data_IF_393212280408
#
_entry.id   IF_393212280408
#
_cell.length_a   1.000
_cell.length_b   1.000
_cell.length_c   1.000
_cell.angle_alpha   90.00
_cell.angle_beta   90.00
_cell.angle_gamma   90.00
#
_symmetry.space_group_name_H-M   'P 1'
#
loop_
_entity.id
_entity.type
_entity.pdbx_description
1 polymer ?
#
# COMPACT_ATOMS: atom_id res chain seq x y z
N UNK A 1 30.18 -51.23 74.04
CA UNK A 1 29.25 -51.15 73.13
C UNK A 1 28.53 -50.41 72.22
N UNK A 2 29.75 -49.02 72.21
CA UNK A 2 28.99 -48.40 71.72
C UNK A 2 29.21 -48.00 70.11
N UNK A 3 30.20 -48.92 69.51
CA UNK A 3 30.45 -48.70 67.90
C UNK A 3 30.09 -50.05 67.08
N UNK A 4 29.16 -50.43 67.91
CA UNK A 4 28.26 -51.83 67.04
C UNK A 4 27.02 -51.30 66.38
N UNK A 5 26.62 -50.65 67.32
CA UNK A 5 25.27 -49.88 66.18
C UNK A 5 25.94 -49.11 65.67
N UNK A 6 26.84 -48.13 65.13
CA UNK A 6 27.48 -47.49 64.38
C UNK A 6 27.89 -48.37 63.13
N UNK A 7 28.50 -49.41 63.32
CA UNK A 7 28.87 -49.97 61.78
C UNK A 7 28.02 -50.41 61.79
N UNK A 8 27.30 -51.05 62.53
CA UNK A 8 25.31 -51.52 61.79
C UNK A 8 24.30 -50.88 60.86
N UNK A 9 24.71 -49.84 61.64
CA UNK A 9 23.90 -48.62 60.81
C UNK A 9 24.76 -48.16 59.38
N UNK A 10 26.26 -48.21 59.57
CA UNK A 10 26.92 -48.15 58.17
C UNK A 10 27.27 -48.88 57.44
N UNK A 11 26.95 -50.28 58.09
CA UNK A 11 26.64 -51.56 57.26
C UNK A 11 24.85 -51.52 56.28
N UNK A 12 24.38 -51.29 57.24
CA UNK A 12 22.76 -51.10 56.56
C UNK A 12 22.89 -50.02 55.50
N UNK A 13 23.11 -48.77 55.97
CA UNK A 13 23.36 -48.12 54.77
C UNK A 13 24.08 -48.43 53.43
N UNK A 14 25.08 -49.10 53.56
CA UNK A 14 26.16 -49.76 52.39
C UNK A 14 24.97 -50.56 51.99
N UNK A 15 24.67 -51.67 52.49
CA UNK A 15 23.71 -52.45 51.48
C UNK A 15 22.14 -51.61 51.07
N UNK A 16 21.91 -51.10 51.95
CA UNK A 16 21.02 -50.12 50.69
C UNK A 16 20.84 -49.50 49.68
N UNK A 17 22.36 -48.90 49.74
CA UNK A 17 23.21 -48.40 48.29
C UNK A 17 23.46 -49.68 47.26
N UNK A 18 23.53 -50.64 47.70
CA UNK A 18 24.04 -52.03 46.85
C UNK A 18 22.69 -51.89 46.37
N UNK A 19 21.73 -52.16 46.60
CA UNK A 19 20.25 -52.70 46.87
C UNK A 19 19.93 -51.37 45.44
N UNK A 20 20.02 -50.18 46.09
CA UNK A 20 19.66 -49.28 44.94
C UNK A 20 20.20 -49.56 43.54
N UNK A 21 21.77 -49.75 43.89
CA UNK A 21 22.56 -49.97 42.68
C UNK A 21 22.47 -51.38 41.61
N UNK A 22 21.89 -52.24 42.22
CA UNK A 22 22.08 -53.27 41.94
C UNK A 22 20.40 -53.68 41.29
N UNK A 23 19.12 -52.96 41.60
CA UNK A 23 18.20 -53.07 41.02
C UNK A 23 17.82 -52.37 40.38
N UNK A 24 17.39 -52.74 39.01
CA UNK A 24 17.08 -51.97 37.99
C UNK A 24 15.31 -51.16 38.20
N UNK A 25 15.01 -51.51 38.91
CA UNK A 25 13.53 -51.28 39.46
C UNK A 25 13.48 -50.07 40.05
N UNK A 26 14.21 -49.51 41.57
CA UNK A 26 14.49 -48.54 42.18
C UNK A 26 14.95 -47.34 41.10
N UNK A 27 16.01 -48.11 40.54
CA UNK A 27 16.67 -46.78 39.66
C UNK A 27 15.57 -45.98 38.91
N UNK A 28 14.98 -46.66 38.04
CA UNK A 28 14.20 -46.29 36.73
C UNK A 28 12.64 -45.44 37.87
N UNK A 29 12.62 -45.55 39.04
CA UNK A 29 11.42 -44.77 39.94
C UNK A 29 11.81 -43.35 40.55
N UNK A 30 13.37 -43.66 40.80
CA UNK A 30 14.15 -42.30 41.21
C UNK A 30 14.35 -41.88 40.20
N UNK A 31 14.96 -42.13 38.82
CA UNK A 31 14.81 -41.40 37.48
C UNK A 31 14.04 -40.66 36.97
N UNK A 32 12.66 -40.96 37.31
CA UNK A 32 11.56 -40.69 36.76
C UNK A 32 11.16 -39.69 37.24
N UNK A 33 11.26 -39.70 38.80
CA UNK A 33 10.85 -38.52 39.74
C UNK A 33 11.46 -37.83 39.73
N UNK A 34 13.55 -37.36 39.53
CA UNK A 34 14.04 -36.50 38.80
C UNK A 34 13.67 -35.80 37.82
N UNK A 35 13.10 -36.50 36.38
CA UNK A 35 12.86 -36.31 35.16
C UNK A 35 11.56 -35.38 35.00
N UNK A 36 10.62 -35.83 36.13
CA UNK A 36 9.22 -35.41 36.23
C UNK A 36 9.65 -34.25 37.03
N UNK A 37 10.40 -34.18 38.42
CA UNK A 37 10.93 -32.49 38.90
C UNK A 37 11.51 -31.30 37.52
N UNK A 38 12.24 -31.82 37.11
CA UNK A 38 13.42 -31.52 35.50
C UNK A 38 11.84 -30.86 34.83
N UNK A 39 11.26 -31.43 34.31
CA UNK A 39 10.31 -31.35 33.19
C UNK A 39 9.52 -30.18 33.78
N UNK A 40 8.35 -30.53 35.06
CA UNK A 40 8.20 -29.50 35.68
C UNK A 40 8.72 -27.93 36.16
N UNK A 41 9.66 -27.93 35.99
CA UNK A 41 10.50 -26.76 36.32
C UNK A 41 11.20 -26.10 34.81
N UNK A 42 11.00 -26.62 33.48
CA UNK A 42 11.49 -26.67 32.60
C UNK A 42 9.99 -25.78 32.04
N UNK A 43 9.07 -26.80 32.53
CA UNK A 43 7.93 -26.10 31.60
C UNK A 43 7.23 -25.35 32.23
N UNK A 44 7.36 -24.33 33.47
CA UNK A 44 7.19 -23.57 34.35
C UNK A 44 8.08 -22.65 33.85
N UNK A 45 9.21 -22.69 33.80
CA UNK A 45 10.19 -21.54 32.94
C UNK A 45 9.50 -20.64 31.81
N UNK A 46 9.25 -21.47 30.98
CA UNK A 46 8.99 -21.20 29.73
C UNK A 46 7.39 -20.76 29.66
N UNK A 47 6.37 -21.18 30.46
CA UNK A 47 5.13 -20.53 30.68
C UNK A 47 5.00 -19.06 31.20
N UNK A 48 6.29 -18.77 32.28
CA UNK A 48 6.15 -17.86 32.80
C UNK A 48 6.85 -16.81 31.82
N UNK A 49 7.73 -17.19 31.12
CA UNK A 49 8.02 -16.07 29.84
C UNK A 49 7.36 -15.75 28.68
N UNK A 50 6.20 -16.68 28.41
CA UNK A 50 5.09 -16.42 27.33
C UNK A 50 4.03 -15.73 27.85
N UNK A 51 3.58 -15.81 29.46
CA UNK A 51 2.99 -14.56 29.72
C UNK A 51 3.27 -13.32 30.05
N UNK A 52 4.51 -13.08 30.38
CA UNK A 52 4.91 -11.86 30.59
C UNK A 52 5.21 -10.78 29.21
N UNK A 53 6.04 -11.58 28.56
CA UNK A 53 6.44 -11.32 27.33
C UNK A 53 4.56 -10.47 26.18
N UNK A 54 3.39 -11.33 26.72
CA UNK A 54 1.98 -10.71 26.31
C UNK A 54 1.78 -9.48 26.69
N UNK A 55 1.86 -9.58 28.22
CA UNK A 55 1.12 -8.28 28.53
C UNK A 55 2.70 -7.16 28.76
N UNK A 56 3.96 -7.58 28.38
CA UNK A 56 4.45 -6.32 28.21
C UNK A 56 4.57 -5.28 27.02
N UNK A 57 4.53 -6.25 25.99
CA UNK A 57 4.20 -6.12 24.27
C UNK A 57 2.55 -5.57 24.52
N UNK A 58 1.55 -5.90 25.44
CA UNK A 58 0.59 -5.29 24.90
C UNK A 58 0.65 -4.18 26.00
N UNK A 59 1.09 -3.79 26.53
CA UNK A 59 0.81 -2.34 27.18
C UNK A 59 1.28 -1.19 26.67
N UNK A 60 2.99 -1.75 25.73
CA UNK A 60 3.16 -0.93 24.42
C UNK A 60 2.84 -0.78 23.16
N UNK A 61 1.99 -1.73 22.97
CA UNK A 61 0.85 -1.64 21.64
C UNK A 61 0.13 -0.86 22.45
N UNK A 62 -0.99 -0.43 23.43
CA UNK A 62 -1.73 0.28 23.71
C UNK A 62 -1.77 1.57 23.82
N UNK A 63 0.13 2.09 24.27
CA UNK A 63 0.45 3.30 24.35
C UNK A 63 0.49 3.60 23.02
N UNK A 64 1.00 2.90 21.97
CA UNK A 64 1.56 3.43 20.80
C UNK A 64 0.16 3.06 20.16
N UNK A 65 -1.32 2.73 20.18
CA UNK A 65 -2.53 2.85 19.19
C UNK A 65 -2.96 3.97 19.79
N UNK A 66 -2.78 4.53 21.20
CA UNK A 66 -3.07 5.71 21.91
C UNK A 66 -2.52 6.98 21.35
N UNK A 67 -1.31 7.13 20.94
CA UNK A 67 -0.33 8.06 20.50
C UNK A 67 -0.81 8.29 19.03
N UNK A 68 -1.21 7.21 18.09
CA UNK A 68 -2.02 7.27 16.60
C UNK A 68 -2.87 7.74 16.60
N UNK A 69 -3.96 6.87 17.78
CA UNK A 69 -5.39 7.41 17.72
C UNK A 69 -4.93 8.77 18.29
N UNK A 70 -4.66 10.29 18.55
CA UNK A 70 -4.27 11.42 19.12
C UNK A 70 -3.93 12.08 17.64
N UNK A 71 -2.64 11.63 17.38
CA UNK A 71 -2.56 11.80 15.91
C UNK A 71 -3.71 11.55 14.70
N UNK A 72 -4.27 11.07 14.51
CA UNK A 72 -5.59 10.88 13.72
C UNK A 72 -6.90 11.44 14.22
N UNK A 73 -6.63 11.84 15.21
CA UNK A 73 -8.03 13.22 16.00
C UNK A 73 -7.31 14.50 15.77
N UNK A 74 -5.69 14.55 15.48
CA UNK A 74 -5.82 16.12 15.07
C UNK A 74 -5.48 15.76 13.94
N UNK A 75 -5.45 15.03 12.72
CA UNK A 75 -5.24 15.14 11.24
C UNK A 75 -6.48 14.98 11.08
N UNK A 76 -7.50 14.49 11.22
CA UNK A 76 -9.28 15.04 11.28
C UNK A 76 -9.51 16.36 11.66
N UNK A 77 -8.69 16.91 12.38
CA UNK A 77 -9.27 18.12 13.26
C UNK A 77 -8.62 19.19 11.93
N UNK A 78 -7.18 19.11 11.61
CA UNK A 78 -6.38 19.78 10.57
C UNK A 78 -6.94 20.20 9.26
N UNK A 79 -7.41 18.47 9.16
CA UNK A 79 -8.10 18.64 8.00
C UNK A 79 -9.69 19.17 7.59
N UNK A 80 -10.76 18.79 9.05
CA UNK A 80 -12.00 19.48 8.90
C UNK A 80 -11.28 21.36 8.66
N UNK A 81 -10.30 21.44 9.63
CA UNK A 81 -10.23 23.30 9.54
C UNK A 81 -9.83 23.67 8.07
N UNK A 82 -8.65 23.17 7.53
CA UNK A 82 -8.63 23.01 6.26
C UNK A 82 -9.44 23.00 4.99
N UNK A 83 -10.63 22.20 5.25
CA UNK A 83 -11.93 22.13 4.64
C UNK A 83 -12.74 23.30 4.86
N UNK A 84 -13.01 23.56 6.29
CA UNK A 84 -13.78 24.84 6.36
C UNK A 84 -13.35 26.28 5.97
N UNK A 85 -11.86 26.56 5.66
CA UNK A 85 -11.04 27.66 5.65
C UNK A 85 -11.60 27.34 3.72
N UNK A 86 -10.76 26.39 3.03
CA UNK A 86 -11.21 26.18 1.50
C UNK A 86 -12.69 26.18 1.43
N UNK A 87 -13.82 26.12 1.84
CA UNK A 87 -15.28 26.25 2.16
C UNK A 87 -15.37 27.76 1.92
N UNK A 88 -14.70 28.66 2.82
CA UNK A 88 -15.11 29.92 2.96
C UNK A 88 -14.26 30.81 1.98
N UNK A 89 -13.12 30.04 1.29
CA UNK A 89 -12.50 30.80 -0.21
C UNK A 89 -13.30 30.75 -1.37
N UNK A 90 -14.08 29.26 -0.94
CA UNK A 90 -14.94 29.12 -2.35
C UNK A 90 -16.08 29.75 -2.40
N UNK A 91 -16.63 30.12 -1.24
CA UNK A 91 -17.98 31.05 -1.64
C UNK A 91 -17.75 32.56 -2.15
N UNK A 92 -16.42 33.15 -2.44
CA UNK A 92 -15.50 34.28 -3.07
C UNK A 92 -15.30 33.95 -5.10
N UNK A 93 -15.22 32.59 -5.00
CA UNK A 93 -14.51 32.32 -6.33
C UNK A 93 -15.82 31.52 -6.92
N UNK A 94 -16.89 31.72 -7.55
CA UNK A 94 -18.07 30.98 -8.05
C UNK A 94 -17.37 30.46 -9.75
N UNK A 95 -16.35 30.86 -9.86
CA UNK A 95 -15.86 30.13 -11.14
C UNK A 95 -15.15 28.51 -11.06
N UNK A 96 -14.61 28.30 -9.59
CA UNK A 96 -13.76 26.99 -9.42
C UNK A 96 -13.88 26.10 -8.86
N UNK A 97 -16.02 25.71 -8.17
CA UNK A 97 -16.49 24.57 -7.93
C UNK A 97 -17.28 23.60 -8.72
N UNK A 98 -15.91 23.21 -9.46
CA UNK A 98 -16.27 22.44 -11.06
C UNK A 98 -15.59 21.19 -10.42
N UNK A 99 -14.58 21.25 -9.44
CA UNK A 99 -13.56 19.88 -8.93
C UNK A 99 -13.97 19.20 -7.49
N UNK A 100 -15.22 19.63 -6.53
CA UNK A 100 -14.85 18.86 -5.11
C UNK A 100 -15.32 18.14 -5.11
N UNK A 101 -16.36 17.20 -5.78
CA UNK A 101 -16.97 16.23 -5.71
C UNK A 101 -16.07 15.06 -6.52
N UNK A 102 -14.92 14.77 -6.34
CA UNK A 102 -14.35 13.46 -6.41
C UNK A 102 -14.56 12.51 -5.05
N UNK A 103 -15.27 11.56 -5.87
CA UNK A 103 -14.79 10.07 -5.06
C UNK A 103 -13.91 8.97 -5.45
N UNK A 104 -13.39 8.65 -3.87
CA UNK A 104 -12.84 7.59 -4.20
C UNK A 104 -13.14 6.21 -3.82
N UNK A 105 -13.11 5.49 -4.60
CA UNK A 105 -13.79 3.88 -4.54
C UNK A 105 -13.11 2.81 -4.88
N UNK A 106 -12.91 2.39 -3.67
CA UNK A 106 -11.95 0.96 -3.30
C UNK A 106 -12.02 0.28 -4.89
N UNK A 107 -11.11 -0.38 -5.06
CA UNK A 107 -10.73 -0.93 -5.78
C UNK A 107 -9.54 -2.73 -5.64
N UNK A 108 -9.64 -3.53 -6.35
CA UNK A 108 -8.79 -4.37 -7.02
C UNK A 108 -8.29 -4.87 -8.01
N UNK A 109 -7.54 -5.21 -8.74
CA UNK A 109 -7.19 -5.80 -9.30
C UNK A 109 -7.20 -7.64 -9.30
N UNK A 110 -7.68 -8.37 -10.21
CA UNK A 110 -7.51 -9.76 -9.74
C UNK A 110 -7.44 -10.58 -10.77
N UNK A 111 -6.57 -10.09 -11.99
CA UNK A 111 -6.27 -11.16 -12.91
C UNK A 111 -5.74 -9.68 -14.09
N UNK A 112 -4.77 -10.26 -15.01
CA UNK A 112 -4.21 -9.19 -16.32
C UNK A 112 -5.22 -9.76 -17.07
N UNK A 113 -5.14 -8.72 -18.14
CA UNK A 113 -6.41 -9.07 -19.50
C UNK A 113 -5.44 -9.99 -20.43
N UNK A 114 -4.76 -10.18 -20.87
CA UNK A 114 -3.76 -10.68 -21.47
C UNK A 114 -2.60 -11.38 -20.95
N UNK A 115 -2.06 -12.88 -21.05
CA UNK A 115 -0.60 -13.40 -20.62
C UNK A 115 0.96 -12.15 -21.27
N UNK A 116 1.40 -11.87 -20.46
CA UNK A 116 2.28 -11.18 -20.83
C UNK A 116 2.14 -9.82 -20.96
N UNK A 117 0.96 -9.48 -21.11
CA UNK A 117 1.01 -7.77 -21.15
C UNK A 117 -0.03 -7.34 -19.70
N UNK A 118 1.34 -6.85 -18.75
CA UNK A 118 1.16 -6.25 -17.49
C UNK A 118 0.85 -4.68 -17.47
N UNK A 119 0.07 -4.09 -18.93
CA UNK A 119 -0.58 -2.83 -18.97
C UNK A 119 -1.88 -2.69 -18.75
N UNK A 120 -2.62 -3.93 -18.70
CA UNK A 120 -4.17 -4.30 -19.01
C UNK A 120 -4.92 -5.31 -17.52
N UNK A 121 -5.17 -4.83 -16.56
CA UNK A 121 -5.76 -5.47 -15.46
C UNK A 121 -7.16 -5.67 -15.50
N UNK A 122 -7.65 -6.41 -15.18
CA UNK A 122 -9.58 -6.84 -14.94
C UNK A 122 -9.69 -5.79 -13.33
N UNK A 123 -10.36 -5.30 -12.92
CA UNK A 123 -10.94 -4.70 -11.24
C UNK A 123 -11.99 -4.76 -11.22
N UNK A 124 -11.94 -5.81 -9.88
CA UNK A 124 -13.29 -5.64 -9.33
C UNK A 124 -14.47 -4.48 -8.40
N UNK A 125 -14.87 -3.79 -9.22
CA UNK A 125 -16.07 -3.32 -9.58
C UNK A 125 -17.31 -2.96 -9.77
N UNK A 126 -18.42 -2.62 -8.81
CA UNK A 126 -19.83 -3.16 -9.34
C UNK A 126 -19.88 -1.56 -10.35
N UNK A 127 -20.09 -2.02 -11.56
CA UNK A 127 -20.15 -0.62 -12.62
C UNK A 127 -21.88 -0.25 -13.16
N UNK A 128 -22.67 -0.88 -12.57
CA UNK A 128 -24.16 -0.91 -13.41
C UNK A 128 -24.59 0.54 -13.37
N UNK A 129 -23.93 1.08 -12.21
CA UNK A 129 -24.78 2.67 -12.23
C UNK A 129 -23.88 3.68 -12.88
N UNK A 130 -22.79 3.22 -13.88
CA UNK A 130 -22.00 3.73 -14.72
C UNK A 130 -22.18 4.01 -15.78
N UNK A 131 -22.62 5.21 -16.75
CA UNK A 131 -22.43 5.22 -18.53
C UNK A 131 -21.18 4.51 -18.96
N UNK A 132 -21.34 3.86 -19.97
CA UNK A 132 -20.38 2.74 -20.54
C UNK A 132 -18.83 3.95 -20.90
N UNK A 133 -19.28 5.21 -21.00
CA UNK A 133 -18.14 6.04 -21.54
C UNK A 133 -17.43 6.58 -20.26
N UNK A 134 -17.81 6.19 -19.01
CA UNK A 134 -17.27 6.13 -17.91
C UNK A 134 -15.59 6.06 -18.35
N UNK A 135 -14.80 7.15 -17.59
CA UNK A 135 -13.30 7.14 -16.97
C UNK A 135 -13.32 7.54 -15.68
N UNK A 136 -12.34 6.39 -15.43
CA UNK A 136 -11.94 6.44 -14.02
C UNK A 136 -10.32 6.87 -13.87
N UNK A 137 -9.91 7.35 -12.69
CA UNK A 137 -8.25 7.67 -12.45
C UNK A 137 -8.05 6.60 -11.88
N UNK A 138 -6.73 5.56 -11.69
CA UNK A 138 -6.46 5.04 -11.09
C UNK A 138 -5.04 5.17 -10.50
N UNK A 139 -5.56 4.98 -8.85
CA UNK A 139 -3.79 5.66 -8.36
C UNK A 139 -4.08 4.21 -6.84
N UNK A 140 -2.47 4.19 -6.84
CA UNK A 140 -1.72 3.18 -5.72
C UNK A 140 -0.77 4.18 -4.98
N UNK A 141 -1.36 4.23 -3.31
CA UNK A 141 0.28 4.71 -2.87
C UNK A 141 0.10 6.37 -2.95
N UNK A 142 -0.65 6.86 -3.31
CA UNK A 142 -0.67 8.52 -3.77
C UNK A 142 -0.10 8.64 -5.58
N UNK A 143 0.19 7.35 -6.39
CA UNK A 143 0.78 7.53 -7.45
C UNK A 143 0.05 6.72 -8.39
N UNK A 144 -0.25 7.45 -9.77
CA UNK A 144 -0.90 7.44 -10.95
C UNK A 144 -0.63 6.37 -11.24
N UNK A 145 -1.23 5.05 -11.30
CA UNK A 145 -1.30 3.74 -12.09
C UNK A 145 -1.13 3.95 -13.64
N UNK A 146 -2.84 4.23 -13.80
CA UNK A 146 -3.30 5.17 -15.30
C UNK A 146 -4.43 5.24 -15.37
N UNK A 147 -5.62 4.83 -15.94
CA UNK A 147 -7.12 4.94 -15.82
C UNK A 147 -8.05 3.72 -16.14
N UNK A 148 -8.80 3.77 -15.80
CA UNK A 148 -9.95 2.68 -15.88
C UNK A 148 -10.69 2.49 -16.94
N UNK A 149 -11.76 1.80 -17.42
CA UNK A 149 -12.74 1.68 -18.61
C UNK A 149 -13.48 0.78 -18.70
N UNK A 150 -14.88 0.99 -19.36
CA UNK A 150 -15.62 -0.26 -19.13
C UNK A 150 -15.30 -0.80 -20.44
N UNK A 151 -15.36 -2.33 -20.09
CA UNK A 151 -14.94 -3.22 -21.82
C UNK A 151 -16.24 -4.20 -21.53
N UNK A 152 -17.00 -4.41 -22.26
CA UNK A 152 -17.79 -5.55 -22.05
C UNK A 152 -18.36 -6.00 -20.45
N UNK A 153 -18.92 -4.94 -19.89
CA UNK A 153 -19.37 -4.72 -18.85
C UNK A 153 -18.80 -5.31 -17.71
N UNK A 154 -17.23 -5.17 -17.54
CA UNK A 154 -16.51 -5.23 -16.81
C UNK A 154 -15.36 -3.80 -16.48
N UNK A 155 -15.13 -3.81 -15.43
CA UNK A 155 -14.14 -2.74 -15.42
C UNK A 155 -12.40 -3.15 -15.54
N UNK A 156 -12.12 -2.56 -17.03
CA UNK A 156 -10.59 -2.94 -17.09
C UNK A 156 -9.93 -1.72 -16.84
N UNK A 157 -8.65 -1.81 -15.97
CA UNK A 157 -7.62 -0.79 -15.86
C UNK A 157 -6.50 -1.10 -16.95
N UNK A 158 -6.39 0.29 -17.58
CA UNK A 158 -5.13 0.44 -18.19
C UNK A 158 -4.04 1.39 -17.84
N UNK A 159 -3.14 0.50 -17.43
CA UNK A 159 -2.04 1.11 -16.58
C UNK A 159 -1.44 2.26 -17.49
N UNK A 160 -0.50 3.41 -16.90
CA UNK A 160 0.66 3.73 -17.86
C UNK A 160 1.24 3.72 -19.03
N UNK A 161 1.72 2.15 -19.51
CA UNK A 161 2.09 1.34 -20.44
C UNK A 161 1.36 1.46 -21.45
N UNK A 162 -0.34 1.18 -21.18
CA UNK A 162 -0.92 1.17 -22.78
C UNK A 162 -1.07 2.06 -23.34
N UNK A 163 -1.33 1.99 -24.66
CA UNK A 163 -1.29 2.97 -25.37
C UNK A 163 -2.29 3.91 -25.19
N UNK A 164 -3.49 3.04 -24.86
CA UNK A 164 -4.96 4.11 -24.30
C UNK A 164 -5.51 4.63 -23.21
N UNK A 165 -4.34 4.35 -22.24
CA UNK A 165 -3.96 5.24 -21.42
C UNK A 165 -3.39 6.05 -21.25
N UNK A 166 -4.37 7.67 -21.04
CA UNK A 166 -3.92 9.09 -21.49
C UNK A 166 -4.65 9.74 -20.90
N UNK A 167 -4.11 10.90 -20.22
CA UNK A 167 -4.88 11.68 -18.98
C UNK A 167 -3.76 13.06 -19.17
N UNK A 168 -4.75 14.29 -18.31
CA UNK A 168 -3.82 15.16 -18.29
C UNK A 168 -2.95 15.88 -17.01
N UNK A 169 -1.81 16.48 -17.37
CA UNK A 169 -0.76 16.51 -16.04
C UNK A 169 -0.86 18.33 -16.39
N UNK A 170 -0.09 18.45 -14.90
CA UNK A 170 1.30 19.74 -15.23
C UNK A 170 2.55 19.21 -15.23
N UNK A 171 3.52 19.65 -15.61
CA UNK A 171 5.02 19.83 -15.34
C UNK A 171 5.51 20.86 -14.54
N UNK A 172 6.19 20.44 -13.85
CA UNK A 172 7.23 21.44 -12.81
C UNK A 172 6.12 22.19 -12.42
N UNK A 173 6.99 23.17 -11.63
CA UNK A 173 6.46 24.28 -10.78
C UNK A 173 5.55 25.26 -11.45
N UNK A 174 6.29 25.70 -12.46
CA UNK A 174 4.74 26.05 -13.45
C UNK A 174 3.61 26.26 -13.78
N UNK A 175 3.30 24.89 -13.40
CA UNK A 175 2.36 23.82 -13.78
C UNK A 175 1.72 23.52 -15.67
N UNK A 176 3.26 23.80 -16.02
CA UNK A 176 2.85 23.72 -17.24
C UNK A 176 2.49 22.48 -17.61
N UNK A 177 1.03 22.53 -18.82
CA UNK A 177 -0.07 21.78 -19.32
C UNK A 177 0.41 20.96 -20.27
N UNK A 178 0.06 19.72 -20.10
CA UNK A 178 1.01 18.62 -21.24
C UNK A 178 -0.33 17.50 -20.98
N UNK A 179 -0.53 16.60 -21.68
CA UNK A 179 -1.12 15.26 -22.01
C UNK A 179 -0.50 14.16 -22.33
N UNK A 180 -0.37 13.13 -20.98
CA UNK A 180 0.61 11.73 -20.79
C UNK A 180 0.02 10.80 -21.38
N UNK A 181 1.02 9.76 -22.06
CA UNK A 181 0.08 8.30 -22.74
C UNK A 181 1.33 7.38 -22.86
N UNK A 182 1.26 6.30 -23.08
CA UNK A 182 2.30 5.19 -22.96
C UNK A 182 3.67 5.50 -24.19
N UNK A 183 4.95 5.67 -23.18
CA UNK A 183 6.03 5.90 -24.52
C UNK A 183 5.93 5.14 -25.17
N UNK A 184 6.91 5.65 -26.84
CA UNK A 184 7.08 5.17 -27.79
C UNK A 184 8.42 4.20 -27.74
N UNK A 185 9.17 4.75 -26.69
CA UNK A 185 10.30 4.40 -26.86
C UNK A 185 10.61 3.48 -25.88
N UNK A 186 10.00 3.03 -24.84
CA UNK A 186 10.25 2.41 -23.86
C UNK A 186 9.19 1.91 -22.98
N UNK A 187 8.48 0.66 -22.38
CA UNK A 187 7.56 0.28 -21.96
C UNK A 187 7.57 0.67 -20.23
N UNK A 188 8.76 1.37 -20.08
CA UNK A 188 8.72 1.86 -18.67
C UNK A 188 8.90 2.99 -18.45
N UNK A 189 8.47 4.05 -19.70
CA UNK A 189 8.35 5.43 -19.29
C UNK A 189 6.99 5.54 -19.97
N UNK A 190 6.60 7.14 -19.47
CA UNK A 190 5.57 7.65 -20.29
C UNK A 190 5.83 8.64 -20.71
N UNK A 191 5.24 9.23 -22.19
CA UNK A 191 5.32 10.46 -22.59
C UNK A 191 4.66 11.57 -22.19
N UNK A 192 5.05 12.77 -21.89
CA UNK A 192 4.16 13.88 -21.53
C UNK A 192 4.22 15.15 -22.83
N UNK A 193 3.18 14.60 -23.45
CA UNK A 193 3.05 15.62 -25.23
C UNK A 193 2.69 16.42 -24.66
N UNK A 194 2.85 17.62 -26.21
CA UNK A 194 1.69 18.98 -26.57
C UNK A 194 2.19 19.65 -25.74
N UNK A 195 3.60 19.97 -24.95
CA UNK A 195 3.73 20.99 -24.44
C UNK A 195 4.12 22.01 -24.70
N UNK A 196 3.73 23.29 -24.80
CA UNK A 196 3.90 24.78 -25.41
C UNK A 196 5.70 25.16 -25.56
N UNK A 197 5.73 25.24 -27.35
CA UNK A 197 7.00 25.49 -27.08
C UNK A 197 7.63 26.98 -26.68
N UNK A 198 6.97 27.36 -25.96
CA UNK A 198 7.33 28.94 -25.07
C UNK A 198 7.49 28.59 -23.57
N UNK A 199 7.37 27.40 -23.41
CA UNK A 199 7.73 26.83 -21.93
C UNK A 199 9.01 26.56 -21.57
N UNK A 200 9.45 26.33 -20.76
CA UNK A 200 10.79 25.87 -20.30
C UNK A 200 10.57 24.54 -19.03
N UNK A 201 11.25 23.29 -20.16
CA UNK A 201 11.02 21.73 -18.96
C UNK A 201 12.60 21.75 -19.03
N UNK A 202 12.78 20.99 -17.93
CA UNK A 202 14.06 20.68 -17.35
C UNK A 202 13.78 18.89 -16.94
N UNK A 203 15.02 18.36 -17.28
CA UNK A 203 15.31 17.26 -16.40
C UNK A 203 15.54 16.90 -14.72
N UNK A 204 13.99 16.36 -13.97
CA UNK A 204 14.20 16.36 -13.14
C UNK A 204 12.82 17.23 -12.58
N UNK A 205 12.02 17.74 -13.70
CA UNK A 205 10.57 18.51 -12.99
C UNK A 205 9.73 17.62 -12.70
N UNK A 206 9.26 17.51 -11.48
CA UNK A 206 8.38 17.07 -11.18
C UNK A 206 6.45 16.87 -12.29
N UNK A 207 5.98 15.59 -12.39
CA UNK A 207 4.93 15.40 -12.80
C UNK A 207 3.60 15.45 -12.15
N UNK A 208 2.64 16.04 -12.29
CA UNK A 208 1.51 15.85 -12.00
C UNK A 208 0.17 15.55 -12.47
N UNK A 209 -0.90 15.02 -11.72
CA UNK A 209 -2.28 15.20 -12.61
C UNK A 209 -2.27 16.66 -12.32
N UNK A 210 -3.62 17.56 -13.98
CA UNK A 210 -4.18 18.46 -13.87
C UNK A 210 -5.23 18.95 -12.96
N UNK A 211 -6.05 17.79 -13.65
CA UNK A 211 -7.76 17.81 -13.15
C UNK A 211 -8.33 18.24 -14.24
N UNK A 212 -7.67 18.79 -15.45
CA UNK A 212 -8.62 19.52 -16.57
C UNK A 212 -9.34 18.63 -17.24
N UNK A 213 -9.37 17.27 -17.07
CA UNK A 213 -9.94 16.26 -18.04
C UNK A 213 -10.72 15.59 -17.30
N UNK A 214 -11.21 15.72 -15.72
CA UNK A 214 -12.11 15.06 -14.88
C UNK A 214 -12.07 13.55 -14.84
N UNK A 215 -10.18 12.94 -15.32
CA UNK A 215 -10.20 11.76 -15.03
C UNK A 215 -9.72 11.96 -13.40
N UNK A 216 -8.75 12.63 -13.16
CA UNK A 216 -8.12 12.75 -11.84
C UNK A 216 -8.52 14.57 -11.13
N UNK A 217 -8.13 13.96 -9.53
CA UNK A 217 -7.97 15.65 -9.20
C UNK A 217 -6.52 15.54 -9.17
N UNK A 218 -6.45 17.31 -9.35
CA UNK A 218 -5.46 17.92 -9.49
C UNK A 218 -4.68 17.50 -8.61
N UNK A 219 -3.46 17.18 -8.77
CA UNK A 219 -1.67 17.07 -7.55
C UNK A 219 -1.79 15.46 -7.68
N UNK A 220 -1.99 14.85 -8.09
CA UNK A 220 -1.75 13.14 -7.78
C UNK A 220 -0.49 12.89 -8.36
N UNK A 221 0.90 12.20 -7.55
CA UNK A 221 1.92 12.33 -8.22
C UNK A 221 2.41 11.66 -9.67
N UNK A 222 3.07 11.47 -10.37
CA UNK A 222 2.55 10.56 -11.87
C UNK A 222 4.02 10.09 -11.82
N UNK A 223 5.23 11.26 -11.77
CA UNK A 223 6.34 10.58 -12.17
C UNK A 223 7.72 12.24 -12.30
N UNK A 224 8.78 11.90 -13.19
CA UNK A 224 9.90 12.77 -13.39
C UNK A 224 10.20 12.73 -14.90
N UNK A 225 10.62 14.22 -14.93
CA UNK A 225 10.90 14.47 -16.33
C UNK A 225 12.72 13.66 -16.33
N UNK A 226 12.75 12.55 -17.26
CA UNK A 226 14.17 12.49 -17.78
C UNK A 226 14.55 12.43 -18.92
N UNK A 227 13.99 13.12 -19.42
CA UNK A 227 14.03 13.66 -21.03
C UNK A 227 13.69 14.73 -21.53
N UNK A 228 13.85 15.32 -22.20
CA UNK A 228 12.91 16.62 -23.03
C UNK A 228 13.74 16.46 -24.42
N UNK A 229 12.68 17.02 -25.65
CA UNK A 229 13.06 16.63 -26.75
C UNK A 229 11.63 18.35 -27.89
N UNK A 230 12.40 18.65 -28.17
CA UNK A 230 12.29 19.72 -28.93
C UNK A 230 11.58 19.86 -30.62
N UNK A 231 10.62 19.00 -30.91
CA UNK A 231 10.03 18.70 -32.07
C UNK A 231 8.86 19.67 -32.37
N UNK A 232 8.44 19.94 -33.71
CA UNK A 232 7.14 20.17 -34.60
C UNK A 232 6.51 21.09 -33.41
N UNK A 233 6.97 22.01 -33.18
CA UNK A 233 6.11 23.48 -32.58
C UNK A 233 5.61 22.81 -31.36
N UNK A 234 5.88 21.54 -30.57
CA UNK A 234 5.44 21.66 -28.92
C UNK A 234 6.76 21.03 -28.73
N UNK A 235 7.01 20.78 -27.23
CA UNK A 235 7.78 20.43 -26.39
C UNK A 235 7.20 18.65 -26.01
N UNK A 236 8.12 18.13 -26.04
CA UNK A 236 7.81 16.24 -25.67
C UNK A 236 8.74 16.12 -24.32
N UNK A 237 8.22 15.26 -23.37
CA UNK A 237 9.19 15.24 -22.64
C UNK A 237 8.95 13.76 -22.03
N UNK A 238 9.92 12.67 -21.99
CA UNK A 238 9.40 11.29 -21.24
C UNK A 238 10.08 11.62 -19.48
N UNK A 239 9.05 10.65 -19.31
CA UNK A 239 8.45 11.04 -17.31
C UNK A 239 9.10 9.35 -16.92
N UNK A 240 9.48 9.12 -16.03
CA UNK A 240 9.60 8.12 -15.25
C UNK A 240 8.71 8.25 -14.28
N UNK A 241 7.40 6.77 -14.72
CA UNK A 241 6.65 6.94 -13.68
C UNK A 241 7.07 6.73 -12.39
N UNK A 242 6.11 7.43 -10.89
CA UNK A 242 6.55 6.89 -9.69
C UNK A 242 6.11 5.99 -9.65
N UNK A 243 4.73 5.18 -9.84
CA UNK A 243 4.24 4.08 -9.52
C UNK A 243 4.71 2.96 -10.41
N UNK A 244 5.50 1.99 -10.03
CA UNK A 244 5.84 0.91 -10.78
C UNK A 244 4.73 -0.10 -10.51
N UNK A 245 4.63 -0.70 -12.02
CA UNK A 245 3.76 -1.95 -12.38
C UNK A 245 3.54 -3.16 -11.69
N UNK A 246 3.99 -3.35 -10.50
CA UNK A 246 4.68 -4.02 -9.84
C UNK A 246 3.43 -5.15 -8.79
N UNK A 247 2.03 -5.45 -9.24
CA UNK A 247 1.81 -6.55 -8.52
C UNK A 247 0.06 -6.14 -8.48
N UNK A 248 -0.68 -7.35 -8.73
CA UNK A 248 -2.08 -7.37 -8.52
C UNK A 248 -2.80 -6.82 -6.73
N UNK A 249 -2.63 -5.98 -6.22
CA UNK A 249 -3.72 -5.21 -5.28
C UNK A 249 -4.30 -4.47 -5.08
N UNK A 250 -4.36 -3.60 -3.70
CA UNK A 250 -5.38 -3.01 -3.97
C UNK A 250 -5.03 -1.75 -4.31
N UNK A 251 -6.47 -0.73 -4.88
CA UNK A 251 -6.29 0.64 -5.06
C UNK A 251 -7.26 1.09 -5.16
N UNK A 252 -7.60 2.49 -6.13
CA UNK A 252 -8.37 3.41 -5.42
C UNK A 252 -8.14 4.03 -6.93
N UNK A 253 -9.98 4.08 -7.01
CA UNK A 253 -10.92 4.47 -8.68
C UNK A 253 -10.95 5.59 -7.98
N UNK A 254 -10.43 7.08 -9.13
CA UNK A 254 -10.97 8.35 -8.91
C UNK A 254 -12.68 8.64 -9.89
N UNK A 255 -13.63 9.09 -9.23
CA UNK A 255 -14.53 8.90 -9.90
C UNK A 255 -14.76 10.81 -9.43
N UNK A 256 -14.53 11.91 -10.14
CA UNK A 256 -14.89 13.33 -10.26
C UNK A 256 -16.19 13.80 -10.76
N UNK A 257 -16.93 13.04 -10.78
CA UNK A 257 -18.79 13.32 -11.44
C UNK A 257 -18.44 14.51 -12.38
N UNK A 258 -17.51 14.91 -13.32
CA UNK A 258 -17.87 15.58 -13.85
C UNK A 258 -17.63 14.70 -15.47
N UNK A 259 -18.36 15.54 -16.12
CA UNK A 259 -18.68 14.72 -17.88
C UNK A 259 -17.12 14.51 -18.41
N UNK A 260 -16.51 13.79 -18.80
CA UNK A 260 -15.54 13.62 -19.37
C UNK A 260 -15.37 14.38 -20.53
N UNK A 261 -14.47 15.26 -20.85
CA UNK A 261 -14.59 15.96 -22.20
C UNK A 261 -14.70 15.13 -23.54
N UNK A 262 -15.28 14.91 -24.10
CA UNK A 262 -14.99 13.69 -25.48
C UNK A 262 -14.66 14.77 -26.46
N UNK A 263 -13.50 14.71 -26.87
CA UNK A 263 -13.52 15.50 -27.83
C UNK A 263 -14.24 14.27 -29.28
N UNK A 264 -15.45 15.59 -29.94
CA UNK A 264 -15.84 15.11 -31.32
C UNK A 264 -16.35 13.99 -31.80
N UNK A 265 -17.47 13.62 -31.22
CA UNK A 265 -18.31 11.78 -32.16
C UNK A 265 -18.88 13.07 -33.06
N UNK A 266 -19.10 13.87 -33.35
CA UNK A 266 -19.99 14.99 -34.21
C UNK A 266 -18.59 15.29 -35.29
N UNK A 267 -18.18 14.58 -36.48
CA UNK A 267 -17.97 15.10 -37.37
C UNK A 267 -18.09 13.87 -38.37
N UNK A 268 -19.09 13.40 -39.00
CA UNK A 268 -19.51 13.31 -40.47
C UNK A 268 -21.07 12.54 -40.44
#
# INVERSE_FOLDING_TARGET
>A
MRYQSLTIAVVLLAIVFIAVDSSKFLQRHIAAVGDGIKIFVLDSKDSISLSYRKYISQAQSIEEYEQKLKDYERLELELKHAQNELDNLVVFDTQQAFYNDARFLPSRAYSYVNMGDYSRVWLNFDVKDYPEDRIFGVVQDNKVLGIAIMEDGRLMGLLNGDKKSSYSVYVGDEKVPAIVHASALTSDNITADFIPSWKKINIGDQVFTSGLDGIFIEGIAVGEVVSVNYDFGYISAEVKPYAQQTGLGYMWLIDTNVPVQTSAKEAF
#
